data_IF_070152196619
#
_entry.id   IF_070152196619
#
_cell.length_a   1.000
_cell.length_b   1.000
_cell.length_c   1.000
_cell.angle_alpha   90.00
_cell.angle_beta   90.00
_cell.angle_gamma   90.00
#
_symmetry.space_group_name_H-M   'P 1'
#
loop_
_entity.id
_entity.type
_entity.pdbx_description
1 polymer ?
#
# COMPACT_ATOMS: atom_id res chain seq x y z
N UNK A 1 13.38 -17.64 -15.56
CA UNK A 1 12.57 -16.82 -16.80
C UNK A 1 12.62 -15.39 -15.83
N UNK A 2 13.48 -14.10 -16.18
CA UNK A 2 13.35 -13.13 -15.33
C UNK A 2 12.09 -12.24 -15.35
N UNK A 3 11.45 -11.84 -14.45
CA UNK A 3 10.09 -10.94 -15.09
C UNK A 3 10.14 -9.79 -14.35
N UNK A 4 9.40 -8.74 -15.00
CA UNK A 4 9.35 -7.31 -14.32
C UNK A 4 7.46 -7.20 -14.20
N UNK A 5 7.12 -7.37 -13.09
CA UNK A 5 5.68 -6.77 -12.29
C UNK A 5 5.28 -5.62 -12.82
N UNK A 6 4.35 -5.03 -12.82
CA UNK A 6 4.13 -3.71 -13.28
C UNK A 6 2.36 -3.61 -12.41
N UNK A 7 2.65 -2.46 -11.13
CA UNK A 7 1.13 -2.67 -10.09
C UNK A 7 0.84 -1.43 -11.14
N UNK A 8 -0.82 -1.32 -11.13
CA UNK A 8 -1.53 0.27 -11.39
C UNK A 8 -1.39 1.22 -9.84
N UNK A 9 -1.43 2.28 -10.04
CA UNK A 9 -1.67 3.04 -9.81
C UNK A 9 -2.99 3.84 -9.43
N UNK A 10 -4.04 3.58 -9.10
CA UNK A 10 -5.51 4.67 -9.17
C UNK A 10 -5.62 5.85 -8.60
N UNK A 11 -4.52 5.92 -8.09
CA UNK A 11 -4.24 7.72 -7.52
C UNK A 11 -3.68 8.63 -8.91
N UNK A 12 -3.08 7.63 -10.33
CA UNK A 12 -2.29 8.22 -11.02
C UNK A 12 -3.37 8.65 -12.06
N UNK A 13 -3.83 9.56 -12.78
CA UNK A 13 -4.34 9.55 -13.73
C UNK A 13 -4.11 9.29 -14.77
N UNK A 14 -2.61 9.32 -15.28
CA UNK A 14 -2.13 9.60 -16.60
C UNK A 14 -1.35 8.49 -16.58
N UNK A 15 -0.71 7.63 -15.69
CA UNK A 15 -0.36 6.08 -15.76
C UNK A 15 -0.74 5.35 -16.56
N UNK A 16 -0.45 5.05 -17.97
CA UNK A 16 -0.46 4.45 -19.01
C UNK A 16 0.07 2.56 -19.01
N UNK A 17 -0.05 2.33 -17.80
CA UNK A 17 0.63 0.96 -17.98
C UNK A 17 1.20 0.01 -19.10
N UNK A 18 -0.03 0.23 -19.94
CA UNK A 18 0.30 -0.33 -21.16
C UNK A 18 0.78 -0.09 -22.12
N UNK A 19 1.66 1.32 -22.71
CA UNK A 19 2.50 1.84 -22.93
C UNK A 19 3.93 1.01 -22.13
N UNK A 20 3.77 2.10 -21.01
CA UNK A 20 5.25 1.10 -20.02
C UNK A 20 5.47 -0.35 -20.42
N UNK A 21 4.53 -1.22 -20.42
CA UNK A 21 4.97 -2.87 -20.27
C UNK A 21 5.18 -3.09 -22.04
N UNK A 22 4.67 -2.19 -22.68
CA UNK A 22 5.34 -1.73 -24.70
C UNK A 22 6.40 -2.09 -24.49
N UNK A 23 6.74 -1.03 -24.14
CA UNK A 23 8.05 -0.14 -23.96
C UNK A 23 9.32 -0.68 -23.49
N UNK A 24 8.76 -1.16 -21.99
CA UNK A 24 9.81 -2.27 -21.73
C UNK A 24 10.31 -3.91 -22.83
N UNK A 25 9.10 -4.49 -22.82
CA UNK A 25 9.12 -5.32 -24.12
C UNK A 25 9.97 -5.07 -24.89
N UNK A 26 10.05 -4.33 -25.37
CA UNK A 26 11.26 -4.23 -26.56
C UNK A 26 12.36 -3.51 -26.23
N UNK A 27 12.55 -3.09 -25.02
CA UNK A 27 13.95 -3.29 -24.69
C UNK A 27 14.64 -4.00 -23.71
N UNK A 28 13.98 -5.12 -23.15
CA UNK A 28 14.06 -6.19 -22.66
C UNK A 28 13.43 -7.93 -22.87
N UNK A 29 14.03 -7.87 -24.10
CA UNK A 29 12.96 -9.31 -24.50
C UNK A 29 13.70 -10.61 -24.07
N UNK A 30 14.30 -10.73 -22.84
CA UNK A 30 14.86 -11.61 -21.78
C UNK A 30 13.77 -11.75 -20.48
N UNK A 31 12.81 -10.55 -21.04
CA UNK A 31 11.69 -10.40 -19.43
C UNK A 31 10.79 -10.85 -19.68
N UNK A 32 9.81 -11.37 -18.88
CA UNK A 32 8.31 -11.54 -18.81
C UNK A 32 7.97 -10.18 -18.10
N UNK A 33 6.66 -9.51 -19.10
CA UNK A 33 6.20 -8.24 -18.53
C UNK A 33 4.99 -8.26 -18.20
N UNK A 34 4.45 -8.40 -16.72
CA UNK A 34 3.07 -8.68 -15.99
C UNK A 34 2.91 -7.60 -15.90
N UNK A 35 1.28 -7.22 -15.89
CA UNK A 35 0.76 -5.99 -15.56
C UNK A 35 -0.03 -6.35 -14.51
N UNK A 36 -0.19 -6.32 -13.69
CA UNK A 36 -0.91 -6.30 -12.57
C UNK A 36 -2.33 -4.95 -12.23
N UNK A 37 -3.21 -5.23 -11.23
CA UNK A 37 -4.11 -4.11 -10.83
C UNK A 37 -3.27 -3.54 -9.72
N UNK A 38 -3.91 -2.66 -8.86
CA UNK A 38 -3.21 -2.18 -7.60
C UNK A 38 -2.31 -3.51 -6.55
N UNK A 39 -1.64 -3.07 -5.98
CA UNK A 39 -0.93 -4.25 -5.22
C UNK A 39 -1.49 -4.72 -4.38
N UNK A 40 -2.23 -3.72 -2.75
CA UNK A 40 -2.96 -4.45 -2.35
C UNK A 40 -4.30 -5.18 -2.99
N UNK A 41 -4.94 -4.87 -3.56
CA UNK A 41 -6.09 -5.57 -4.48
C UNK A 41 -5.58 -7.06 -4.65
N UNK A 42 -4.59 -6.93 -5.66
CA UNK A 42 -4.04 -8.24 -6.75
C UNK A 42 -3.48 -8.84 -5.10
N UNK A 43 -3.23 -9.39 -4.31
CA UNK A 43 -2.55 -9.88 -3.64
C UNK A 43 -3.36 -10.17 -2.34
N UNK A 44 -4.49 -9.33 -1.93
CA UNK A 44 -5.45 -9.62 -1.08
C UNK A 44 -6.46 -10.14 -1.47
N UNK A 45 -7.14 -9.95 -2.47
CA UNK A 45 -8.34 -10.73 -3.37
C UNK A 45 -7.80 -12.16 -3.26
N UNK A 46 -6.27 -12.81 -3.53
CA UNK A 46 -6.05 -14.30 -3.37
C UNK A 46 -5.89 -15.13 -2.36
N UNK A 47 -6.26 -14.43 -0.82
CA UNK A 47 -6.91 -14.71 0.56
C UNK A 47 -8.33 -15.02 0.72
N UNK A 48 -8.23 -16.18 1.50
CA UNK A 48 -9.87 -16.36 1.56
C UNK A 48 -10.29 -15.34 2.46
N UNK A 49 -11.41 -14.92 3.17
CA UNK A 49 -11.92 -14.06 3.69
C UNK A 49 -11.50 -13.31 5.47
N UNK A 50 -10.94 -14.70 5.95
CA UNK A 50 -10.51 -14.56 7.06
C UNK A 50 -9.59 -13.86 7.09
N UNK A 51 -9.02 -14.70 6.09
CA UNK A 51 -7.12 -14.42 6.11
C UNK A 51 -6.96 -13.09 5.76
N UNK A 52 -7.68 -12.26 4.63
CA UNK A 52 -7.75 -11.41 4.42
C UNK A 52 -7.81 -9.78 5.52
N UNK A 53 -8.86 -10.41 6.07
CA UNK A 53 -9.08 -9.40 7.15
C UNK A 53 -7.62 -9.13 8.65
N UNK A 54 -7.78 -10.25 8.97
CA UNK A 54 -6.33 -10.24 9.73
C UNK A 54 -5.03 -9.82 9.01
N UNK A 55 -5.10 -9.98 7.50
CA UNK A 55 -3.67 -9.05 6.81
C UNK A 55 -3.87 -7.86 6.65
N UNK A 56 -5.07 -7.20 6.46
CA UNK A 56 -5.55 -6.11 6.50
C UNK A 56 -4.88 -5.33 7.82
N UNK A 57 -5.63 -5.79 8.89
CA UNK A 57 -4.86 -5.50 10.41
C UNK A 57 -3.46 -5.17 10.42
N UNK A 58 -2.83 -6.59 9.97
CA UNK A 58 -1.37 -6.71 10.03
C UNK A 58 -0.81 -5.32 9.18
N UNK A 59 -0.71 -5.37 7.94
CA UNK A 59 -0.70 -4.23 7.34
C UNK A 59 -0.29 -2.95 7.82
N UNK A 60 -1.71 -2.33 8.21
CA UNK A 60 -1.97 -1.45 8.60
C UNK A 60 -1.71 -0.96 9.83
N UNK A 61 -0.92 -1.79 10.46
CA UNK A 61 -0.10 -1.75 11.66
C UNK A 61 1.60 -1.82 11.71
N UNK A 62 2.36 -2.35 10.65
CA UNK A 62 3.17 -2.19 9.96
C UNK A 62 3.49 -1.51 9.72
N UNK A 63 2.94 -0.95 8.63
CA UNK A 63 2.55 0.60 7.78
C UNK A 63 2.91 1.73 8.63
N UNK A 64 1.78 1.52 9.94
CA UNK A 64 1.63 2.90 10.97
C UNK A 64 2.97 2.79 11.85
N UNK A 65 3.54 1.69 12.06
CA UNK A 65 4.75 1.69 12.87
C UNK A 65 5.96 1.96 11.80
N UNK A 66 6.01 1.79 10.52
CA UNK A 66 7.05 2.74 9.98
C UNK A 66 7.23 4.31 10.20
N UNK A 67 6.35 4.94 10.29
CA UNK A 67 6.03 6.31 10.28
C UNK A 67 7.05 6.82 11.41
N UNK A 68 8.31 7.78 10.34
CA UNK A 68 9.15 8.67 11.20
C UNK A 68 7.98 9.67 12.10
N UNK A 69 8.42 9.82 13.31
CA UNK A 69 7.51 10.33 14.37
C UNK A 69 9.02 11.74 14.63
N UNK A 70 10.14 11.90 14.39
CA UNK A 70 10.62 12.51 14.95
C UNK A 70 12.15 12.26 13.56
N UNK A 71 12.33 13.64 12.82
CA UNK A 71 13.11 13.58 12.22
C UNK A 71 14.23 14.19 12.23
N UNK A 72 14.72 14.48 13.59
CA UNK A 72 15.77 14.98 14.22
C UNK A 72 16.36 13.67 14.95
N UNK A 73 15.43 12.57 15.08
CA UNK A 73 15.75 11.07 15.76
C UNK A 73 15.23 10.16 15.13
N UNK A 74 15.81 9.99 13.55
CA UNK A 74 15.56 8.95 13.13
C UNK A 74 15.75 7.70 13.57
N UNK A 75 16.83 7.30 14.28
CA UNK A 75 17.20 6.10 14.64
C UNK A 75 16.98 5.60 16.25
N UNK A 76 15.91 6.91 17.01
CA UNK A 76 16.00 6.34 18.18
C UNK A 76 14.45 5.26 17.95
N UNK A 77 14.49 4.07 17.73
CA UNK A 77 14.33 3.34 17.47
C UNK A 77 12.94 3.12 18.52
N UNK A 78 12.38 3.75 19.10
CA UNK A 78 11.24 3.42 20.24
C UNK A 78 10.45 2.87 19.24
N UNK A 79 10.34 1.62 19.64
CA UNK A 79 9.11 0.42 18.97
C UNK A 79 8.05 0.65 19.51
N UNK A 80 7.33 2.00 18.74
CA UNK A 80 6.06 2.41 19.31
C UNK A 80 4.67 1.59 18.65
N UNK A 81 4.10 1.01 19.61
CA UNK A 81 2.51 0.44 19.37
C UNK A 81 1.55 1.87 18.57
N UNK A 82 1.36 1.60 16.63
CA UNK A 82 0.60 2.79 16.40
C UNK A 82 -0.55 2.78 16.83
N UNK A 83 -0.75 4.56 17.20
CA UNK A 83 -1.99 4.45 17.62
C UNK A 83 -3.66 4.07 16.95
N UNK A 84 -4.39 3.73 17.58
CA UNK A 84 -5.77 3.76 16.43
C UNK A 84 -5.90 3.92 15.39
N UNK A 85 -5.94 5.38 15.46
CA UNK A 85 -6.45 6.61 14.69
C UNK A 85 -4.91 6.62 13.47
N UNK A 86 -3.79 5.47 13.27
CA UNK A 86 -2.92 5.55 12.56
C UNK A 86 -3.73 4.34 11.50
N UNK A 87 -3.51 3.03 12.35
CA UNK A 87 -3.74 2.04 11.74
C UNK A 87 -5.16 2.27 11.09
N UNK A 88 -5.91 3.14 11.57
CA UNK A 88 -7.51 3.20 10.89
C UNK A 88 -6.85 4.14 9.36
N UNK A 89 -6.40 4.90 9.53
CA UNK A 89 -5.95 5.95 8.17
C UNK A 89 -5.23 4.56 7.18
N UNK A 90 -4.08 3.87 7.59
CA UNK A 90 -3.18 2.85 6.99
C UNK A 90 -4.32 1.64 6.28
N UNK A 91 -5.23 1.24 6.78
CA UNK A 91 -6.43 0.05 6.95
C UNK A 91 -7.35 0.74 5.66
N UNK A 92 -7.43 1.99 5.61
CA UNK A 92 -8.34 2.60 4.90
C UNK A 92 -7.72 2.99 3.53
N UNK A 93 -6.23 3.18 3.48
CA UNK A 93 -5.62 3.31 2.35
C UNK A 93 -5.25 1.82 1.63
N UNK A 94 -4.96 0.90 2.56
CA UNK A 94 -5.13 -0.73 2.09
C UNK A 94 -6.73 -0.58 0.87
N UNK A 95 -7.84 -0.47 1.41
CA UNK A 95 -8.98 -1.16 1.03
C UNK A 95 -9.83 -0.04 0.24
N UNK A 96 -9.00 1.51 0.06
CA UNK A 96 -9.29 2.52 -0.86
C UNK A 96 -10.43 2.73 -0.49
N UNK A 97 -10.38 3.38 0.64
CA UNK A 97 -12.37 3.76 1.19
C UNK A 97 -12.23 5.20 1.43
N UNK A 98 -12.63 6.29 1.39
CA UNK A 98 -12.79 7.49 0.84
C UNK A 98 -12.31 7.65 2.43
N UNK A 99 -11.31 8.96 2.81
CA UNK A 99 -10.77 9.34 4.20
C UNK A 99 -12.23 10.14 4.83
N UNK A 100 -12.28 8.88 6.00
CA UNK A 100 -13.20 9.62 7.09
C UNK A 100 -12.98 10.49 7.54
N UNK A 101 -14.93 11.43 8.24
CA UNK A 101 -14.45 12.51 8.66
C UNK A 101 -13.67 12.64 9.70
N UNK A 102 -12.62 13.36 10.04
CA UNK A 102 -11.67 13.60 11.62
C UNK A 102 -12.84 13.63 12.60
N UNK A 103 -12.34 12.86 13.29
CA UNK A 103 -12.89 12.53 14.86
C UNK A 103 -12.34 14.12 15.69
N UNK A 104 -12.78 15.42 15.48
CA UNK A 104 -12.47 15.83 16.63
C UNK A 104 -12.76 15.75 17.67
N UNK A 105 -11.56 15.57 18.25
CA UNK A 105 -11.71 15.06 20.14
C UNK A 105 -12.04 16.65 20.27
N UNK A 106 -13.78 16.48 20.89
CA UNK A 106 -14.03 18.16 21.64
C UNK A 106 -13.20 17.66 22.84
N UNK A 107 -12.46 18.93 23.48
CA UNK A 107 -11.35 18.29 24.32
C UNK A 107 -12.57 19.25 25.43
N UNK A 108 -13.05 19.34 26.39
CA UNK A 108 -14.32 19.88 26.57
C UNK A 108 -14.76 19.52 28.08
#
# INVERSE_FOLDING_TARGET
MRRILLYDDPATTNLKLSEIALYLRGKLPGFEIERRGNFFEYHLERLDRSEREGKIDQLARGIASCRIRDLMRPNDQIDFEPLYGEMQFERRGILREPPGKPILLKVG
#
